data_IF_211472426645
#
_entry.id   IF_211472426645
#
_cell.length_a   1.000
_cell.length_b   1.000
_cell.length_c   1.000
_cell.angle_alpha   90.00
_cell.angle_beta   90.00
_cell.angle_gamma   90.00
#
_symmetry.space_group_name_H-M   'P 1'
#
loop_
_entity.id
_entity.type
_entity.pdbx_description
1 polymer ?
#
# COMPACT_ATOMS: atom_id res chain seq x y z
N UNK A 1 -12.96 19.56 -33.94
CA UNK A 1 -12.81 18.68 -32.59
C UNK A 1 -11.24 18.76 -32.60
N UNK A 2 -10.79 19.31 -31.46
CA UNK A 2 -9.22 19.09 -31.13
C UNK A 2 -9.05 17.46 -30.93
N UNK A 3 -7.83 16.70 -31.54
CA UNK A 3 -7.24 15.66 -31.19
C UNK A 3 -7.38 15.17 -29.96
N UNK A 4 -7.52 14.40 -29.12
CA UNK A 4 -6.80 13.79 -27.75
C UNK A 4 -5.42 13.58 -27.99
N UNK A 5 -4.28 14.07 -27.22
CA UNK A 5 -3.21 13.48 -27.55
C UNK A 5 -3.04 12.09 -27.07
N UNK A 6 -2.46 11.20 -27.45
CA UNK A 6 -2.60 9.33 -27.28
C UNK A 6 -1.72 9.87 -25.68
N UNK A 7 -1.81 9.21 -25.10
CA UNK A 7 -0.86 8.95 -23.65
C UNK A 7 0.58 8.55 -23.88
N UNK A 8 1.31 9.65 -23.27
CA UNK A 8 2.45 9.20 -23.52
C UNK A 8 3.10 7.23 -23.42
N UNK A 9 3.45 7.09 -24.38
CA UNK A 9 4.10 5.49 -24.16
C UNK A 9 5.19 5.80 -22.97
N UNK A 10 4.82 4.98 -22.08
CA UNK A 10 5.72 4.61 -21.15
C UNK A 10 6.56 3.31 -21.50
N UNK A 11 8.21 3.23 -21.22
CA UNK A 11 9.17 2.33 -21.49
C UNK A 11 9.35 1.76 -20.47
N UNK A 12 8.99 0.61 -20.69
CA UNK A 12 9.61 -0.44 -19.19
C UNK A 12 10.70 -1.25 -19.74
N UNK A 13 11.90 -1.72 -18.84
CA UNK A 13 12.89 -2.42 -18.93
C UNK A 13 13.02 -3.57 -17.80
N UNK A 14 14.04 -4.73 -17.58
CA UNK A 14 14.61 -5.13 -16.72
C UNK A 14 15.51 -4.26 -15.97
N UNK A 15 15.88 -4.42 -14.35
CA UNK A 15 17.00 -4.09 -14.08
C UNK A 15 18.55 -4.73 -14.85
N UNK A 16 19.63 -3.92 -14.98
CA UNK A 16 20.65 -4.56 -14.92
C UNK A 16 21.35 -5.36 -14.20
N UNK A 17 22.36 -6.29 -14.23
CA UNK A 17 23.70 -6.90 -13.15
C UNK A 17 24.14 -5.78 -12.55
N UNK A 18 24.50 -4.72 -12.91
CA UNK A 18 25.28 -3.74 -12.46
C UNK A 18 24.32 -2.76 -11.17
N UNK A 19 22.74 -2.51 -11.69
CA UNK A 19 22.06 -1.78 -10.66
C UNK A 19 21.63 -2.35 -9.79
N UNK A 20 21.20 -4.04 -9.86
CA UNK A 20 21.12 -4.83 -8.90
C UNK A 20 22.00 -4.82 -7.69
N UNK A 21 23.23 -5.04 -8.42
CA UNK A 21 24.42 -5.23 -6.73
C UNK A 21 24.73 -4.20 -6.67
N UNK A 22 24.82 -2.98 -7.17
CA UNK A 22 25.15 -1.64 -7.14
C UNK A 22 24.07 -1.17 -5.89
N UNK A 23 22.84 -1.70 -5.59
CA UNK A 23 22.00 -1.53 -5.06
C UNK A 23 21.67 -2.47 -3.87
N UNK A 24 22.45 -3.98 -4.08
CA UNK A 24 22.18 -5.25 -2.82
C UNK A 24 23.55 -4.04 -2.14
N UNK A 25 24.60 -3.48 -2.58
CA UNK A 25 25.85 -3.18 -1.96
C UNK A 25 25.49 -1.97 -0.48
N UNK A 26 24.32 -1.15 -1.35
CA UNK A 26 23.68 0.17 -0.58
C UNK A 26 23.03 -0.01 0.39
N UNK A 27 22.23 -1.15 0.17
CA UNK A 27 21.01 -1.46 1.37
C UNK A 27 21.69 -2.38 2.36
N UNK A 28 22.93 -3.44 1.90
CA UNK A 28 23.45 -4.11 2.59
C UNK A 28 24.46 -3.13 4.07
N UNK A 29 24.52 -1.87 3.30
CA UNK A 29 25.62 -0.53 4.18
C UNK A 29 24.41 0.01 5.07
N UNK A 30 23.21 -0.08 4.27
CA UNK A 30 21.96 0.86 5.06
C UNK A 30 21.86 0.50 6.13
N UNK A 31 21.26 -0.76 6.38
CA UNK A 31 20.95 -1.86 7.54
C UNK A 31 21.88 -2.13 8.51
N UNK A 32 23.33 -2.29 7.60
CA UNK A 32 24.30 -2.02 8.70
C UNK A 32 24.19 -0.95 9.82
N UNK A 33 24.31 0.32 9.45
CA UNK A 33 24.42 1.59 9.84
C UNK A 33 23.12 1.60 11.18
N UNK A 34 22.24 1.24 10.37
CA UNK A 34 20.77 1.36 11.34
C UNK A 34 20.36 0.85 12.36
N UNK A 35 21.61 -1.02 12.37
CA UNK A 35 21.54 -1.88 13.16
C UNK A 35 21.99 -1.51 14.55
N UNK A 36 22.87 -0.25 14.62
CA UNK A 36 23.63 0.26 15.57
C UNK A 36 24.18 -1.26 16.13
N UNK A 37 25.05 -2.31 15.93
CA UNK A 37 25.44 -3.30 16.43
C UNK A 37 24.45 -4.16 16.51
N UNK A 38 23.21 -4.47 16.65
CA UNK A 38 22.20 -5.43 16.71
C UNK A 38 22.65 -6.42 15.16
N UNK A 39 22.40 -7.79 15.44
CA UNK A 39 22.06 -8.61 13.96
C UNK A 39 21.03 -7.88 12.95
N UNK A 40 22.06 -7.52 11.84
CA UNK A 40 21.32 -7.13 10.17
C UNK A 40 20.87 -8.25 10.26
N UNK A 41 19.05 -7.92 10.08
CA UNK A 41 17.87 -9.24 9.22
C UNK A 41 18.29 -8.36 8.05
N UNK A 42 18.52 -9.33 7.09
CA UNK A 42 18.26 -9.78 5.86
C UNK A 42 17.07 -9.43 5.29
N UNK A 43 16.56 -8.89 4.42
CA UNK A 43 15.03 -8.69 3.73
C UNK A 43 14.68 -10.31 3.22
N UNK A 44 13.48 -10.88 3.33
CA UNK A 44 13.19 -12.31 3.03
C UNK A 44 13.25 -12.28 1.15
N UNK A 45 12.96 -10.94 0.45
CA UNK A 45 12.70 -11.12 -0.45
C UNK A 45 13.74 -10.29 -1.45
N UNK A 46 14.47 -10.84 -2.94
CA UNK A 46 15.09 -10.33 -3.25
C UNK A 46 14.13 -8.72 -3.76
N UNK A 47 15.12 -7.56 -4.08
CA UNK A 47 13.98 -6.59 -3.90
C UNK A 47 13.36 -6.51 -5.42
N UNK A 48 12.33 -5.45 -5.59
CA UNK A 48 11.39 -5.25 -6.60
C UNK A 48 11.80 -4.33 -7.27
N UNK A 49 12.48 -4.34 -9.09
CA UNK A 49 12.93 -2.82 -9.64
C UNK A 49 11.61 -2.39 -10.50
N UNK A 50 11.20 -1.17 -10.48
CA UNK A 50 10.10 -0.68 -11.28
C UNK A 50 11.40 0.24 -12.09
N UNK A 51 11.31 -0.17 -13.13
CA UNK A 51 12.41 0.92 -14.33
C UNK A 51 11.30 1.58 -15.73
N UNK A 52 10.43 2.71 -15.55
CA UNK A 52 9.82 3.10 -16.45
C UNK A 52 10.88 4.53 -17.33
N UNK A 53 10.36 4.80 -18.41
CA UNK A 53 10.22 6.07 -19.54
C UNK A 53 9.58 6.50 -20.11
N UNK A 54 9.00 7.56 -19.70
CA UNK A 54 8.54 8.49 -21.24
C UNK A 54 9.49 9.01 -21.83
N UNK A 55 9.47 8.77 -23.42
CA UNK A 55 10.41 9.27 -24.47
C UNK A 55 10.55 10.54 -24.18
N UNK A 56 11.99 10.60 -24.58
CA UNK A 56 12.35 11.94 -24.44
C UNK A 56 13.20 12.38 -22.82
N UNK A 57 12.81 11.64 -21.84
CA UNK A 57 13.22 11.80 -20.17
C UNK A 57 14.18 10.61 -19.97
N UNK A 58 15.14 10.68 -19.16
CA UNK A 58 15.79 10.32 -18.68
C UNK A 58 15.33 8.77 -17.72
N UNK A 59 15.63 7.29 -17.80
CA UNK A 59 15.16 6.10 -16.58
C UNK A 59 15.23 6.90 -15.54
N UNK A 60 13.86 6.62 -15.11
CA UNK A 60 13.35 6.20 -13.88
C UNK A 60 13.59 5.01 -13.01
N UNK A 61 14.40 4.62 -12.12
CA UNK A 61 14.88 3.42 -11.45
C UNK A 61 14.50 3.48 -10.45
N UNK A 62 13.52 2.38 -9.98
CA UNK A 62 12.88 2.39 -8.18
C UNK A 62 13.52 1.03 -8.23
N UNK A 63 14.26 0.63 -6.95
CA UNK A 63 14.30 -0.55 -6.07
C UNK A 63 13.40 -0.41 -5.25
N UNK A 64 12.34 -1.65 -4.53
CA UNK A 64 11.39 -1.81 -4.10
C UNK A 64 11.90 -2.61 -2.35
N UNK A 65 12.43 -2.80 -1.73
CA UNK A 65 12.15 -3.73 -0.59
C UNK A 65 11.27 -4.05 0.61
N UNK A 66 11.15 -4.94 0.61
CA UNK A 66 10.04 -5.87 1.41
C UNK A 66 10.39 -6.27 2.63
N UNK A 67 10.21 -5.74 3.83
CA UNK A 67 10.58 -6.40 5.23
C UNK A 67 10.19 -7.67 5.35
N UNK A 68 11.09 -8.65 6.45
CA UNK A 68 10.56 -9.56 6.99
C UNK A 68 9.10 -9.06 7.58
N UNK A 69 7.66 -10.06 7.74
CA UNK A 69 6.94 -9.95 8.14
C UNK A 69 6.83 -10.33 9.37
N UNK A 70 6.24 -9.24 10.28
CA UNK A 70 5.88 -9.57 11.81
C UNK A 70 4.72 -9.13 12.15
N UNK A 71 4.56 -9.98 13.49
CA UNK A 71 3.29 -9.11 13.82
C UNK A 71 3.20 -8.29 14.56
N UNK A 72 2.45 -7.56 14.22
CA UNK A 72 2.42 -6.02 14.86
C UNK A 72 1.05 -5.81 15.93
N UNK A 73 0.08 -7.00 15.94
CA UNK A 73 -0.42 -7.50 17.25
C UNK A 73 -1.01 -8.59 16.97
N UNK A 74 -1.48 -9.18 17.96
CA UNK A 74 -1.51 -10.93 18.18
C UNK A 74 -2.47 -11.84 17.08
N UNK A 75 -3.35 -10.89 16.68
CA UNK A 75 -3.99 -11.51 15.04
C UNK A 75 -3.59 -10.45 13.98
N UNK A 76 -2.48 -9.47 13.74
CA UNK A 76 -2.17 -8.92 12.82
C UNK A 76 -0.74 -8.79 12.06
N UNK A 77 -0.45 -9.90 10.75
CA UNK A 77 0.71 -9.64 10.72
C UNK A 77 1.10 -8.37 9.50
N UNK A 78 2.33 -7.76 9.46
CA UNK A 78 2.60 -6.54 8.70
C UNK A 78 4.06 -6.89 8.06
N UNK A 79 4.00 -5.81 6.92
CA UNK A 79 5.12 -5.95 6.07
C UNK A 79 4.71 -4.78 5.87
N UNK A 80 6.46 -4.25 5.97
CA UNK A 80 7.07 -2.51 5.06
C UNK A 80 7.98 -2.74 4.44
N UNK A 81 7.42 -1.78 3.06
CA UNK A 81 7.83 -1.49 1.60
C UNK A 81 7.84 -0.65 1.88
N UNK A 82 9.66 -0.43 1.53
CA UNK A 82 10.51 0.54 1.16
C UNK A 82 10.49 1.05 0.07
N UNK A 83 11.03 2.36 -0.45
CA UNK A 83 11.03 2.58 -2.04
C UNK A 83 12.79 2.97 -1.87
N UNK A 84 13.47 2.94 -2.86
CA UNK A 84 14.86 3.52 -3.08
C UNK A 84 14.51 4.14 -4.90
N UNK A 85 15.03 5.32 -4.86
CA UNK A 85 15.68 5.70 -5.82
C UNK A 85 16.68 6.07 -6.39
N UNK A 86 16.83 5.74 -8.06
CA UNK A 86 18.86 5.31 -8.48
C UNK A 86 19.26 7.03 -8.91
N UNK A 87 19.90 7.66 -8.68
CA UNK A 87 20.39 8.58 -9.92
C UNK A 87 21.72 8.30 -10.44
N UNK A 88 21.24 7.92 -11.82
CA UNK A 88 22.79 7.88 -12.51
C UNK A 88 24.21 8.42 -12.79
N UNK A 89 23.60 10.05 -12.18
CA UNK A 89 24.42 10.80 -11.91
C UNK A 89 24.99 11.34 -10.74
N UNK A 90 24.14 11.00 -9.65
CA UNK A 90 24.91 10.87 -8.49
C UNK A 90 26.74 10.29 -8.09
N UNK A 91 27.41 10.30 -7.80
CA UNK A 91 28.62 9.43 -7.35
C UNK A 91 27.95 8.25 -6.92
N UNK A 92 28.94 7.49 -7.07
CA UNK A 92 28.84 5.86 -7.12
C UNK A 92 28.09 5.43 -6.09
N UNK A 93 28.71 6.19 -4.53
CA UNK A 93 28.29 5.28 -3.32
C UNK A 93 26.92 6.67 -2.76
N UNK A 94 26.94 7.53 -4.04
CA UNK A 94 25.17 8.49 -3.75
C UNK A 94 24.39 8.12 -4.56
N UNK A 95 24.52 7.07 -5.42
CA UNK A 95 23.38 6.97 -6.30
C UNK A 95 22.41 6.17 -6.14
N UNK A 96 21.99 5.79 -5.05
CA UNK A 96 20.71 5.65 -4.24
C UNK A 96 20.49 5.81 -2.95
N UNK A 97 19.23 6.79 -2.75
CA UNK A 97 18.92 7.14 -1.89
C UNK A 97 17.01 7.19 -1.45
N UNK A 98 16.59 7.53 0.06
CA UNK A 98 15.65 6.99 0.09
C UNK A 98 14.55 7.47 -0.78
N UNK A 99 12.95 6.91 -1.50
CA UNK A 99 12.04 7.89 -2.12
C UNK A 99 11.87 8.84 -1.23
N UNK A 100 11.19 9.72 -1.60
CA UNK A 100 10.37 10.35 -1.45
C UNK A 100 8.93 10.30 -0.66
N UNK A 101 8.56 9.41 -0.98
CA UNK A 101 7.20 8.19 -0.40
C UNK A 101 7.89 7.79 0.58
N UNK A 102 6.59 7.80 1.27
CA UNK A 102 6.90 7.57 2.85
C UNK A 102 6.20 5.62 2.78
N UNK A 103 7.31 4.83 3.66
CA UNK A 103 6.91 3.26 3.42
C UNK A 103 5.82 3.10 3.92
N UNK A 104 5.26 2.44 2.74
CA UNK A 104 3.81 1.83 3.08
C UNK A 104 3.68 0.15 3.84
N UNK A 105 2.82 0.33 4.77
CA UNK A 105 2.31 -0.67 5.71
C UNK A 105 1.34 -1.71 5.04
N UNK A 106 1.93 -2.67 4.75
CA UNK A 106 1.45 -3.62 4.16
C UNK A 106 0.74 -4.99 5.27
N UNK A 107 -1.13 -5.38 5.36
CA UNK A 107 -1.28 -5.79 6.20
C UNK A 107 -1.94 -7.52 6.43
N UNK A 108 -2.27 -7.98 6.90
CA UNK A 108 -3.21 -9.17 6.98
C UNK A 108 -3.60 -9.81 8.01
N UNK A 109 -4.62 -10.43 7.97
CA UNK A 109 -4.81 -11.38 9.35
C UNK A 109 -3.92 -12.30 10.01
N UNK A 110 -3.68 -12.44 10.91
CA UNK A 110 -2.36 -13.52 11.42
C UNK A 110 -3.54 -14.70 11.08
N UNK A 111 -2.13 -15.84 10.88
CA UNK A 111 -3.21 -17.75 11.22
C UNK A 111 -2.73 -17.89 12.55
N UNK A 112 -3.81 -18.62 13.21
CA UNK A 112 -3.61 -18.86 14.82
C UNK A 112 -2.24 -19.48 15.03
N UNK A 113 -1.40 -19.28 15.75
CA UNK A 113 -0.08 -19.98 16.39
C UNK A 113 0.41 -20.31 15.24
N UNK A 114 0.61 -19.36 14.24
CA UNK A 114 1.45 -19.23 13.22
C UNK A 114 2.69 -18.08 12.91
N UNK A 115 4.19 -18.11 13.00
CA UNK A 115 4.62 -16.99 12.38
C UNK A 115 4.24 -16.39 11.24
N UNK A 116 4.14 -14.86 11.28
CA UNK A 116 3.79 -14.45 9.95
C UNK A 116 4.94 -14.53 8.87
N UNK A 117 3.99 -15.13 7.91
CA UNK A 117 4.68 -15.08 6.27
C UNK A 117 4.29 -14.79 5.37
N UNK A 118 4.92 -14.14 3.90
CA UNK A 118 4.54 -13.40 3.11
C UNK A 118 2.86 -14.28 2.66
N UNK A 119 1.87 -12.67 2.66
CA UNK A 119 1.06 -13.43 1.77
C UNK A 119 0.47 -12.53 0.44
N UNK A 120 -0.07 -13.70 -0.45
CA UNK A 120 -0.53 -13.05 -1.49
C UNK A 120 -1.48 -12.26 -1.59
N UNK A 121 -1.97 -11.85 -0.61
CA UNK A 121 -3.09 -10.59 -0.64
C UNK A 121 -3.19 -9.83 0.63
N UNK A 122 -2.70 -8.32 0.18
CA UNK A 122 -2.16 -7.56 1.65
C UNK A 122 -3.00 -6.17 1.54
N UNK A 123 -3.25 -5.93 2.64
CA UNK A 123 -4.39 -4.34 2.63
C UNK A 123 -3.19 -3.24 2.78
N UNK A 124 -3.31 -2.26 2.67
CA UNK A 124 -2.75 -0.69 2.90
C UNK A 124 -3.00 -0.44 4.33
N UNK A 125 -2.29 -0.16 4.91
CA UNK A 125 -2.59 0.13 6.32
C UNK A 125 -1.93 1.62 6.61
N UNK A 126 -2.37 2.61 7.02
CA UNK A 126 -1.76 3.89 7.61
C UNK A 126 -1.50 4.02 8.94
N UNK A 127 -0.05 3.76 9.22
CA UNK A 127 0.66 4.18 10.26
C UNK A 127 -0.03 4.50 11.47
N UNK A 128 -0.80 5.68 11.80
CA UNK A 128 -1.55 6.07 12.72
C UNK A 128 -2.73 5.23 12.96
N UNK A 129 -2.67 4.04 12.44
CA UNK A 129 -4.29 3.03 12.95
C UNK A 129 -3.76 2.57 13.78
N UNK A 130 -5.32 1.83 14.69
CA UNK A 130 -4.36 1.06 16.25
C UNK A 130 -4.85 -0.72 15.54
N UNK A 131 -3.66 -1.16 15.87
CA UNK A 131 -3.49 -2.59 14.83
C UNK A 131 -5.28 -2.69 15.62
N UNK A 132 -5.95 -3.53 16.43
CA UNK A 132 -7.00 -3.62 17.02
C UNK A 132 -8.49 -3.28 16.11
N UNK A 133 -8.37 -2.45 15.70
CA UNK A 133 -9.61 -1.49 14.78
C UNK A 133 -9.18 -1.50 13.29
N UNK A 134 -7.70 -2.13 13.41
CA UNK A 134 -7.37 -2.62 11.59
C UNK A 134 -8.11 -4.55 11.54
N UNK A 135 -7.71 -5.41 13.06
CA UNK A 135 -8.04 -6.36 12.88
C UNK A 135 -9.79 -6.03 12.89
N UNK A 136 -10.43 -5.95 13.43
CA UNK A 136 -11.83 -5.85 13.66
C UNK A 136 -12.49 -5.37 11.95
N UNK A 137 -11.92 -3.95 11.40
CA UNK A 137 -12.16 -4.22 10.01
C UNK A 137 -11.69 -4.82 8.85
N UNK A 138 -10.16 -5.68 9.20
CA UNK A 138 -10.46 -7.18 7.82
C UNK A 138 -10.92 -7.78 8.18
N UNK A 139 -11.76 -8.08 9.28
CA UNK A 139 -12.35 -9.42 9.75
C UNK A 139 -14.08 -9.06 9.08
N UNK A 140 -14.50 -7.87 9.11
CA UNK A 140 -16.10 -7.41 8.80
C UNK A 140 -15.89 -6.63 7.64
N UNK A 141 -14.57 -6.35 6.96
CA UNK A 141 -15.14 -5.75 5.64
C UNK A 141 -15.72 -6.79 4.58
N UNK A 142 -16.21 -7.26 4.53
CA UNK A 142 -17.19 -8.18 3.63
C UNK A 142 -18.70 -7.66 3.54
N UNK A 143 -18.92 -8.32 4.71
CA UNK A 143 -20.63 -7.25 5.74
C UNK A 143 -20.13 -5.76 5.59
N UNK A 144 -19.20 -4.90 5.83
CA UNK A 144 -19.33 -3.40 5.81
C UNK A 144 -19.82 -3.47 4.19
N UNK A 145 -18.98 -4.10 3.34
CA UNK A 145 -19.12 -3.87 2.11
C UNK A 145 -20.68 -3.98 1.44
N UNK A 146 -21.09 -5.59 1.73
CA UNK A 146 -21.92 -5.45 1.62
C UNK A 146 -23.64 -4.65 1.72
N UNK A 147 -23.28 -3.94 3.26
CA UNK A 147 -23.88 -2.98 3.84
C UNK A 147 -23.91 -1.45 2.90
N UNK A 148 -22.91 -1.29 2.71
CA UNK A 148 -22.39 0.12 1.42
C UNK A 148 -22.70 -0.19 0.44
N UNK A 149 -23.57 -1.21 -0.24
CA UNK A 149 -23.79 -1.40 -1.37
C UNK A 149 -25.33 -0.68 -1.39
N UNK A 150 -26.02 -0.45 -0.18
CA UNK A 150 -27.15 0.47 -0.35
C UNK A 150 -26.71 1.82 -0.84
N UNK A 151 -25.95 2.32 0.25
CA UNK A 151 -25.40 3.77 0.43
C UNK A 151 -24.61 3.86 -1.31
N UNK A 152 -23.95 2.79 -1.79
CA UNK A 152 -24.05 3.18 -3.41
C UNK A 152 -24.89 3.68 -4.41
N UNK A 153 -25.85 2.72 -4.19
CA UNK A 153 -27.38 2.57 -4.92
C UNK A 153 -27.90 3.97 -4.50
N UNK A 154 -28.03 4.33 -3.21
CA UNK A 154 -28.47 6.12 -2.69
C UNK A 154 -27.28 7.22 -3.06
N UNK A 155 -26.48 6.82 -3.63
CA UNK A 155 -25.49 8.05 -4.39
C UNK A 155 -25.27 8.03 -6.47
N UNK A 156 -25.62 9.02 -6.71
CA UNK A 156 -25.63 9.43 -7.96
C UNK A 156 -24.68 8.77 -8.92
N UNK A 157 -23.60 9.50 -8.00
CA UNK A 157 -22.18 9.22 -8.54
C UNK A 157 -21.34 7.64 -8.57
N UNK A 158 -22.03 7.06 -7.63
CA UNK A 158 -21.58 5.85 -7.39
C UNK A 158 -22.86 4.31 -7.58
N UNK A 159 -23.95 5.24 -8.04
CA UNK A 159 -24.50 3.42 -8.42
C UNK A 159 -24.67 2.98 -9.42
N UNK A 160 -23.78 3.53 -10.30
CA UNK A 160 -22.93 2.33 -11.58
C UNK A 160 -22.26 1.31 -11.30
N UNK A 161 -21.64 2.07 -10.64
CA UNK A 161 -20.29 0.67 -9.38
C UNK A 161 -20.95 -0.46 -8.18
N UNK A 162 -21.96 -0.07 -7.87
CA UNK A 162 -22.82 -1.04 -6.54
C UNK A 162 -22.66 -2.42 -6.92
N UNK A 163 -22.80 -2.72 -8.03
CA UNK A 163 -22.82 -4.27 -8.46
C UNK A 163 -21.48 -4.65 -9.02
N UNK A 164 -20.00 -3.97 -8.87
CA UNK A 164 -19.10 -4.44 -9.41
C UNK A 164 -17.76 -5.31 -8.56
N UNK A 165 -17.57 -6.10 -8.74
CA UNK A 165 -16.86 -6.94 -7.84
C UNK A 165 -15.34 -5.84 -7.32
N UNK A 166 -15.66 -6.09 -5.96
CA UNK A 166 -14.61 -5.05 -5.11
C UNK A 166 -13.63 -6.16 -4.04
N UNK A 167 -12.61 -5.72 -4.31
CA UNK A 167 -11.36 -6.27 -2.69
C UNK A 167 -11.19 -4.96 -2.53
N UNK A 168 -11.00 -5.52 -1.17
CA UNK A 168 -10.13 -4.07 -0.25
C UNK A 168 -8.87 -4.07 -0.44
N UNK A 169 -8.16 -2.59 -0.36
CA UNK A 169 -6.99 -2.51 -0.77
C UNK A 169 -6.39 -1.30 0.09
N UNK A 170 -6.76 -0.50 0.60
CA UNK A 170 -6.50 -0.18 2.04
C UNK A 170 -7.27 0.23 3.05
N UNK A 171 -6.48 0.83 4.49
CA UNK A 171 -7.61 1.24 5.34
C UNK A 171 -6.87 2.54 5.48
N UNK A 172 -7.66 3.59 6.15
CA UNK A 172 -7.19 4.33 6.25
C UNK A 172 -7.94 5.54 7.24
N UNK A 173 -6.84 6.83 7.73
CA UNK A 173 -8.24 7.33 8.43
C UNK A 173 -8.62 8.13 7.56
N UNK A 174 -10.02 8.35 8.35
CA UNK A 174 -10.75 9.34 7.29
C UNK A 174 -11.45 11.04 8.43
N UNK A 175 -10.70 12.36 7.58
CA UNK A 175 -11.37 12.75 8.60
C UNK A 175 -12.57 12.84 9.52
N UNK A 176 -12.09 13.77 10.38
CA UNK A 176 -13.52 13.34 11.49
C UNK A 176 -14.71 14.18 11.00
N UNK A 177 -15.52 14.06 10.08
CA UNK A 177 -17.05 14.85 10.15
C UNK A 177 -16.98 15.48 11.82
N UNK A 178 -17.76 16.85 11.78
CA UNK A 178 -18.01 17.67 12.64
C UNK A 178 -18.42 16.95 13.87
N UNK A 179 -18.26 16.67 14.80
CA UNK A 179 -18.22 16.05 16.04
C UNK A 179 -18.56 14.64 15.89
N UNK A 180 -18.26 13.65 15.13
CA UNK A 180 -18.58 12.42 14.65
C UNK A 180 -17.26 11.64 15.70
N UNK A 181 -17.50 10.39 15.68
CA UNK A 181 -16.33 9.59 16.52
C UNK A 181 -14.96 9.02 15.56
N UNK A 182 -14.13 8.23 16.06
CA UNK A 182 -13.43 7.96 15.52
C UNK A 182 -13.84 7.34 13.56
N UNK A 183 -13.96 7.90 12.56
CA UNK A 183 -13.85 7.62 10.92
C UNK A 183 -12.93 6.78 10.26
N UNK A 184 -12.80 5.31 9.97
CA UNK A 184 -12.02 5.17 9.05
C UNK A 184 -12.46 4.94 7.78
N UNK A 185 -11.71 4.98 6.59
CA UNK A 185 -11.84 4.91 5.21
C UNK A 185 -11.70 3.64 4.93
N UNK A 186 -12.65 2.44 4.14
CA UNK A 186 -12.17 1.59 3.79
C UNK A 186 -11.97 1.61 2.11
N UNK A 187 -10.74 1.71 1.72
CA UNK A 187 -10.70 1.65 -0.15
C UNK A 187 -10.44 0.16 -0.97
N UNK A 188 -11.92 0.14 -1.79
CA UNK A 188 -11.85 -0.95 -1.85
C UNK A 188 -11.69 -0.57 -3.84
N UNK A 189 -10.94 -1.84 -4.57
CA UNK A 189 -10.47 -1.70 -6.09
C UNK A 189 -11.93 -2.33 -6.68
N UNK A 190 -12.29 -2.16 -7.59
CA UNK A 190 -12.58 -3.42 -8.73
C UNK A 190 -11.90 -3.53 -9.76
N UNK A 191 -11.88 -4.68 -10.64
CA UNK A 191 -11.83 -5.37 -11.25
C UNK A 191 -11.62 -4.09 -12.76
N UNK A 192 -12.41 -3.33 -12.97
CA UNK A 192 -12.00 -2.12 -13.74
C UNK A 192 -11.64 -0.91 -13.48
N UNK A 193 -10.72 -1.09 -12.65
CA UNK A 193 -9.35 0.03 -11.85
C UNK A 193 -10.82 1.12 -10.98
N UNK A 194 -11.81 0.61 -11.11
CA UNK A 194 -12.68 1.54 -10.25
C UNK A 194 -12.78 1.65 -8.90
N UNK A 195 -12.67 2.54 -8.04
CA UNK A 195 -12.23 3.22 -7.07
C UNK A 195 -13.45 3.09 -6.12
N UNK A 196 -14.09 2.23 -4.81
CA UNK A 196 -15.53 2.90 -3.64
C UNK A 196 -14.16 2.93 -2.62
N UNK A 197 -14.06 4.71 -1.74
CA UNK A 197 -14.27 4.46 -0.84
C UNK A 197 -15.56 4.44 0.75
N UNK A 198 -15.33 3.83 1.55
CA UNK A 198 -16.46 3.35 2.51
C UNK A 198 -15.79 4.09 3.47
N UNK A 199 -16.67 4.95 3.98
CA UNK A 199 -16.90 5.54 5.44
C UNK A 199 -17.24 4.92 6.48
N UNK A 200 -16.13 4.31 6.93
CA UNK A 200 -16.63 3.28 8.80
C UNK A 200 -16.75 3.84 9.95
N UNK A 201 -17.84 4.43 10.14
CA UNK A 201 -18.30 5.08 12.29
C UNK A 201 -17.50 3.68 12.80
N UNK A 202 -17.23 3.91 13.62
CA UNK A 202 -16.97 3.47 15.23
C UNK A 202 -18.05 3.33 15.98
N UNK A 203 -18.70 2.95 16.87
CA UNK A 203 -19.24 3.53 17.85
C UNK A 203 -19.44 2.47 18.87
N UNK A 204 -19.30 2.43 20.07
CA UNK A 204 -19.32 1.42 21.32
C UNK A 204 -18.55 0.02 20.88
N UNK A 205 -17.42 0.12 20.07
CA UNK A 205 -17.02 -1.29 19.57
C UNK A 205 -17.31 -1.98 18.32
N UNK A 206 -18.55 -1.17 17.98
CA UNK A 206 -19.61 -1.62 16.50
C UNK A 206 -18.58 -0.72 15.03
N UNK A 207 -18.58 -1.61 14.21
CA UNK A 207 -18.54 -0.30 12.71
C UNK A 207 -19.58 -0.58 12.17
N UNK A 208 -20.03 0.78 11.39
CA UNK A 208 -20.99 0.77 10.66
C UNK A 208 -20.62 1.49 9.40
N UNK A 209 -20.54 0.89 7.87
CA UNK A 209 -20.65 1.61 6.81
C UNK A 209 -21.72 3.15 7.02
N UNK A 210 -20.96 4.34 6.76
CA UNK A 210 -21.84 5.48 6.96
C UNK A 210 -21.46 6.45 5.31
N UNK A 211 -21.06 6.43 5.31
CA UNK A 211 -21.23 7.20 3.66
C UNK A 211 -19.90 6.63 2.55
N UNK A 212 -20.25 6.70 1.43
CA UNK A 212 -19.50 6.08 0.27
C UNK A 212 -19.27 7.03 -0.66
N UNK A 213 -17.71 7.24 -1.75
CA UNK A 213 -17.18 7.71 -2.35
C UNK A 213 -16.86 7.44 -3.55
N UNK A 214 -17.13 7.70 -4.66
CA UNK A 214 -16.46 7.13 -5.78
C UNK A 214 -15.73 7.68 -6.92
N UNK A 215 -14.97 7.45 -7.44
CA UNK A 215 -14.19 7.83 -8.44
C UNK A 215 -13.54 6.56 -10.09
#
# INVERSE_FOLDING_TARGET
>A
QPAAAAPPRIEQRQPTAEERASFDDYYRQKMLAESKGARVVQPLFAPEFDIERQRGKPWQVIARVDSAPRHSAVDLCRQIRSSFIYDAKAPRDARWSESAQPPSWHVWLAQPRTVCTAAPRTVLMDQALPPEDVVALLRQYPELLSRARLLLAGNSRCIRQRALPFTLRAIEPAPPAAGAPVMFNLAFESDRDTTARVAVRKHRGEYAAWNVSCD
#
